data_IF_886077939145
#
_entry.id   IF_886077939145
#
_cell.length_a   1.000
_cell.length_b   1.000
_cell.length_c   1.000
_cell.angle_alpha   90.00
_cell.angle_beta   90.00
_cell.angle_gamma   90.00
#
_symmetry.space_group_name_H-M   'P 1'
#
loop_
_entity.id
_entity.type
_entity.pdbx_description
1 polymer ?
#
# COMPACT_ATOMS: atom_id res chain seq x y z
N UNK A 1 15.27 -1.36 32.96
CA UNK A 1 14.87 -2.38 31.77
C UNK A 1 16.05 -3.86 31.84
N UNK A 2 15.54 -5.13 32.01
CA UNK A 2 16.67 -5.81 32.56
C UNK A 2 16.95 -6.29 30.95
N UNK A 3 17.89 -6.99 30.60
CA UNK A 3 18.95 -7.28 29.37
C UNK A 3 17.85 -8.71 28.68
N UNK A 4 16.93 -9.04 29.27
CA UNK A 4 16.09 -9.89 28.78
C UNK A 4 14.62 -9.01 27.94
N UNK A 5 14.47 -8.27 28.80
CA UNK A 5 13.42 -7.00 27.74
C UNK A 5 14.05 -6.51 26.81
N UNK A 6 15.35 -6.00 26.67
CA UNK A 6 16.19 -5.58 26.03
C UNK A 6 16.20 -6.60 24.31
N UNK A 7 16.20 -8.06 24.68
CA UNK A 7 16.87 -8.97 24.01
C UNK A 7 15.46 -9.22 23.30
N UNK A 8 14.26 -8.95 24.02
CA UNK A 8 12.99 -9.42 23.34
C UNK A 8 12.68 -8.06 22.24
N UNK A 9 12.68 -6.56 22.98
CA UNK A 9 12.85 -5.77 22.10
C UNK A 9 13.67 -5.79 20.99
N UNK A 10 14.74 -5.96 20.83
CA UNK A 10 15.66 -6.05 19.83
C UNK A 10 14.69 -7.10 18.91
N UNK A 11 14.45 -8.05 19.28
CA UNK A 11 13.80 -9.61 18.36
C UNK A 11 12.66 -9.16 17.79
N UNK A 12 11.75 -8.29 18.49
CA UNK A 12 10.49 -7.63 17.87
C UNK A 12 10.71 -6.42 17.03
N UNK A 13 11.97 -5.66 16.94
CA UNK A 13 12.20 -4.74 15.72
C UNK A 13 12.44 -5.36 14.75
N UNK A 14 13.23 -6.18 15.12
CA UNK A 14 14.21 -6.89 13.17
C UNK A 14 12.76 -7.93 12.94
N UNK A 15 12.04 -8.40 13.92
CA UNK A 15 11.07 -8.79 12.91
C UNK A 15 9.64 -7.61 12.07
N UNK A 16 9.57 -6.38 13.02
CA UNK A 16 8.98 -5.24 12.11
C UNK A 16 9.94 -5.05 11.05
N UNK A 17 11.13 -4.52 11.29
CA UNK A 17 11.87 -4.49 9.62
C UNK A 17 11.85 -5.32 8.48
N UNK A 18 11.68 -6.82 8.84
CA UNK A 18 11.57 -7.86 7.91
C UNK A 18 10.04 -7.88 7.54
N UNK A 19 9.22 -7.91 8.16
CA UNK A 19 7.41 -6.97 7.73
C UNK A 19 7.46 -5.76 6.58
N UNK A 20 8.29 -5.02 7.20
CA UNK A 20 8.44 -4.18 6.05
C UNK A 20 8.90 -4.39 4.76
N UNK A 21 10.05 -5.15 4.67
CA UNK A 21 10.61 -5.81 4.00
C UNK A 21 9.61 -6.46 2.41
N UNK A 22 8.41 -7.61 3.29
CA UNK A 22 7.82 -8.05 2.74
C UNK A 22 6.70 -7.21 2.33
N UNK A 23 6.40 -5.93 2.67
CA UNK A 23 5.52 -5.28 2.51
C UNK A 23 6.08 -4.50 1.58
N UNK A 24 7.20 -3.92 1.08
CA UNK A 24 8.11 -3.25 0.11
C UNK A 24 7.74 -4.18 -1.33
N UNK A 25 8.27 -5.24 -1.13
CA UNK A 25 8.35 -6.39 -2.09
C UNK A 25 6.90 -6.62 -2.93
N UNK A 26 5.74 -6.65 -2.05
CA UNK A 26 4.27 -6.87 -2.52
C UNK A 26 4.04 -5.33 -3.17
N UNK A 27 4.21 -4.65 -1.96
CA UNK A 27 3.91 -3.11 -3.48
C UNK A 27 4.73 -2.49 -4.79
N UNK A 28 6.12 -3.61 -4.41
CA UNK A 28 6.92 -3.85 -6.07
C UNK A 28 6.44 -4.47 -7.05
N UNK A 29 5.82 -5.57 -6.53
CA UNK A 29 5.17 -6.24 -7.37
C UNK A 29 3.36 -5.65 -8.09
N UNK A 30 3.19 -5.25 -6.77
CA UNK A 30 1.40 -4.60 -7.19
C UNK A 30 1.65 -3.21 -8.06
N UNK A 31 2.91 -2.71 -8.34
CA UNK A 31 2.88 -1.40 -8.98
C UNK A 31 3.52 -2.22 -10.26
N UNK A 32 4.55 -3.39 -10.27
CA UNK A 32 4.71 -3.85 -11.53
C UNK A 32 2.73 -4.61 -12.10
N UNK A 33 2.46 -5.18 -11.70
CA UNK A 33 1.05 -5.25 -12.19
C UNK A 33 0.44 -4.65 -12.83
N UNK A 34 -0.04 -3.31 -12.10
CA UNK A 34 -0.46 -1.63 -12.14
C UNK A 34 0.25 -1.78 -13.58
N UNK A 35 1.26 -1.49 -13.77
CA UNK A 35 1.83 -1.16 -15.09
C UNK A 35 1.32 -1.59 -16.38
N UNK A 36 0.89 -3.18 -16.25
CA UNK A 36 0.64 -3.79 -17.50
C UNK A 36 -1.16 -3.40 -17.65
N UNK A 37 -1.72 -2.49 -16.86
CA UNK A 37 -2.72 -2.18 -17.53
C UNK A 37 -2.55 -0.92 -18.68
N UNK A 38 -3.61 -0.78 -19.39
CA UNK A 38 -3.62 0.69 -19.87
C UNK A 38 -3.80 1.89 -18.98
N UNK A 39 -3.13 3.12 -19.25
CA UNK A 39 -3.23 4.48 -18.80
C UNK A 39 -4.16 4.63 -19.00
N UNK A 40 -4.81 5.69 -17.86
CA UNK A 40 -6.25 5.76 -18.21
C UNK A 40 -6.13 7.27 -19.21
N UNK A 41 -6.93 7.37 -20.23
CA UNK A 41 -7.12 8.17 -21.12
C UNK A 41 -7.36 9.42 -20.60
N UNK A 42 -7.18 9.94 -19.61
CA UNK A 42 -8.16 11.57 -19.06
C UNK A 42 -8.00 11.61 -17.76
N UNK A 43 -7.84 12.35 -17.27
CA UNK A 43 -8.18 13.35 -15.98
C UNK A 43 -8.97 11.92 -14.75
N UNK A 44 -8.22 11.76 -13.30
CA UNK A 44 -8.57 10.45 -12.98
C UNK A 44 -10.02 11.06 -12.30
N UNK A 45 -9.86 12.04 -12.37
CA UNK A 45 -11.11 12.91 -11.50
C UNK A 45 -12.64 13.02 -12.30
N UNK A 46 -12.85 12.36 -13.88
CA UNK A 46 -14.12 12.52 -14.16
C UNK A 46 -14.32 10.61 -14.83
N UNK A 47 -13.48 9.66 -14.29
CA UNK A 47 -13.77 8.69 -14.84
C UNK A 47 -14.42 7.83 -13.91
N UNK A 48 -15.76 7.72 -13.87
CA UNK A 48 -17.11 6.94 -12.75
C UNK A 48 -16.09 5.61 -12.43
N UNK A 49 -15.40 4.58 -13.37
CA UNK A 49 -14.62 3.31 -13.04
C UNK A 49 -13.80 3.46 -11.78
N UNK A 50 -13.11 5.00 -12.61
CA UNK A 50 -11.71 5.00 -11.96
C UNK A 50 -12.49 5.34 -10.13
N UNK A 51 -13.43 6.23 -10.08
CA UNK A 51 -14.10 6.96 -8.84
C UNK A 51 -14.73 5.46 -8.09
N UNK A 52 -15.00 4.14 -8.92
CA UNK A 52 -15.92 3.02 -8.35
C UNK A 52 -14.57 2.26 -7.57
N UNK A 53 -13.44 1.90 -8.25
CA UNK A 53 -12.47 1.46 -8.43
C UNK A 53 -11.55 2.27 -6.88
N UNK A 54 -11.60 3.32 -6.71
CA UNK A 54 -11.35 4.02 -5.62
C UNK A 54 -11.88 3.82 -4.43
N UNK A 55 -13.13 3.78 -4.59
CA UNK A 55 -13.93 3.79 -3.20
C UNK A 55 -13.50 2.18 -2.95
N UNK A 56 -13.53 1.38 -3.51
CA UNK A 56 -13.53 -0.36 -3.47
C UNK A 56 -12.49 0.01 -2.61
N UNK A 57 -11.15 0.16 -3.15
CA UNK A 57 -9.89 -0.57 -2.42
C UNK A 57 -10.02 0.68 -1.25
N UNK A 58 -10.06 1.68 -1.47
CA UNK A 58 -10.77 2.46 0.19
C UNK A 58 -11.05 1.69 1.10
N UNK A 59 -12.25 1.49 0.91
CA UNK A 59 -13.39 0.47 1.38
C UNK A 59 -12.85 -0.53 2.66
N UNK A 60 -12.08 -1.40 1.35
CA UNK A 60 -11.17 -2.89 1.89
C UNK A 60 -9.97 -2.69 2.82
N UNK A 61 -8.93 -1.50 2.53
CA UNK A 61 -8.17 -1.08 2.97
C UNK A 61 -8.63 -0.49 4.76
N UNK A 62 -9.85 0.48 4.35
CA UNK A 62 -10.31 0.31 5.78
C UNK A 62 -10.97 -0.16 6.54
N UNK A 63 -11.64 -1.73 6.10
CA UNK A 63 -12.19 -3.02 6.53
C UNK A 63 -10.99 -3.64 7.16
N UNK A 64 -10.28 -3.38 6.41
CA UNK A 64 -8.54 -4.25 7.55
C UNK A 64 -8.03 -3.56 8.50
N UNK A 65 -7.82 -2.24 8.29
CA UNK A 65 -6.93 -0.97 8.91
C UNK A 65 -7.21 -0.19 9.51
N UNK A 66 -8.58 -0.30 9.91
CA UNK A 66 -9.64 0.98 10.48
C UNK A 66 -8.87 2.38 9.53
N UNK A 67 -9.58 3.29 11.10
CA UNK A 67 -9.30 5.07 9.97
C UNK A 67 -8.29 4.65 9.51
N UNK A 68 -6.77 4.99 9.47
CA UNK A 68 -5.40 4.20 8.76
C UNK A 68 -5.77 3.97 7.42
N UNK A 69 -6.44 3.00 6.98
CA UNK A 69 -6.33 2.16 5.79
C UNK A 69 -6.74 3.24 4.46
N UNK A 70 -7.38 4.39 4.92
CA UNK A 70 -7.52 5.32 4.01
C UNK A 70 -6.42 5.94 3.45
N UNK A 71 -5.67 6.26 4.00
CA UNK A 71 -4.18 6.84 4.08
C UNK A 71 -3.31 5.63 3.39
N UNK A 72 -3.34 4.70 3.49
CA UNK A 72 -2.26 2.98 3.18
C UNK A 72 -3.28 3.07 1.79
N UNK A 73 -4.21 3.17 1.51
CA UNK A 73 -5.37 3.10 0.11
C UNK A 73 -4.59 4.10 -0.91
N UNK A 74 -4.74 5.56 -0.18
CA UNK A 74 -4.10 6.15 -1.21
C UNK A 74 -2.90 6.50 -1.28
N UNK A 75 -1.76 6.08 -1.17
CA UNK A 75 -0.37 6.13 -1.17
C UNK A 75 -0.58 4.80 -1.98
N UNK A 76 -1.10 3.86 -1.53
CA UNK A 76 -0.71 2.33 -2.94
C UNK A 76 -1.53 2.57 -4.12
N UNK A 77 -2.65 3.87 -4.28
CA UNK A 77 -3.21 4.10 -5.46
C UNK A 77 -2.28 5.27 -6.22
N UNK A 78 -1.83 5.86 -5.51
CA UNK A 78 -0.71 6.55 -5.92
C UNK A 78 0.83 5.56 -6.73
N UNK A 79 1.04 5.17 -5.58
CA UNK A 79 2.73 4.31 -5.77
C UNK A 79 2.34 3.17 -7.25
N UNK A 80 0.99 2.86 -7.59
CA UNK A 80 0.65 2.11 -8.18
C UNK A 80 -0.11 2.27 -9.55
N UNK A 81 -0.11 4.00 -9.96
CA UNK A 81 -0.32 4.55 -10.93
C UNK A 81 0.13 3.75 -12.22
N UNK A 82 -0.49 3.21 -13.61
CA UNK A 82 0.01 2.90 -14.80
C UNK A 82 0.86 3.66 -15.18
N UNK A 83 0.67 5.16 -14.95
CA UNK A 83 1.35 6.19 -15.98
C UNK A 83 2.70 6.92 -15.11
N UNK A 84 2.67 6.50 -13.98
CA UNK A 84 3.87 6.76 -12.94
C UNK A 84 5.05 6.48 -13.34
N UNK A 85 6.40 6.72 -13.62
CA UNK A 85 7.38 6.81 -14.12
C UNK A 85 8.15 6.68 -12.45
N UNK A 86 9.05 5.97 -12.56
CA UNK A 86 10.56 5.94 -11.20
C UNK A 86 10.66 7.63 -11.58
#
# INVERSE_FOLDING_TARGET
MDALTEQATHRSLSRIEQLDHEIIELLLRRREMARELPAPSGPRATDPGFAEAVRAITGRYREHLGGGGELVARAVLVLCHPGQRP
#
